data_IF_441917191401
#
_entry.id   IF_441917191401
#
_cell.length_a   1.000
_cell.length_b   1.000
_cell.length_c   1.000
_cell.angle_alpha   90.00
_cell.angle_beta   90.00
_cell.angle_gamma   90.00
#
_symmetry.space_group_name_H-M   'P 1'
#
loop_
_entity.id
_entity.type
_entity.pdbx_description
1 polymer ?
#
# COMPACT_ATOMS: atom_id res chain seq x y z
N UNK A 1 -7.38 28.70 -16.56
CA UNK A 1 -7.61 27.78 -15.27
C UNK A 1 -8.96 27.27 -14.84
N UNK A 2 -9.87 27.29 -16.22
CA UNK A 2 -11.16 26.74 -15.81
C UNK A 2 -10.90 24.79 -15.80
N UNK A 3 -10.34 24.57 -16.79
CA UNK A 3 -9.88 22.97 -16.88
C UNK A 3 -9.49 22.27 -15.30
N UNK A 4 -8.40 22.84 -14.74
CA UNK A 4 -8.02 22.45 -13.55
C UNK A 4 -8.73 23.23 -12.17
N UNK A 5 -9.45 23.92 -12.36
CA UNK A 5 -10.24 23.96 -11.10
C UNK A 5 -11.38 22.65 -11.71
N UNK A 6 -12.40 22.93 -12.40
CA UNK A 6 -12.96 21.84 -12.59
C UNK A 6 -13.05 20.32 -12.48
N UNK A 7 -11.62 19.95 -12.84
CA UNK A 7 -11.08 18.61 -13.10
C UNK A 7 -10.15 18.21 -12.48
N UNK A 8 -9.89 19.22 -11.40
CA UNK A 8 -8.44 18.88 -10.37
C UNK A 8 -9.02 18.98 -8.74
N UNK A 9 -9.25 20.45 -8.97
CA UNK A 9 -9.39 21.57 -7.43
C UNK A 9 -10.88 21.26 -6.71
N UNK A 10 -12.29 20.58 -7.97
CA UNK A 10 -12.94 20.31 -7.48
C UNK A 10 -13.27 18.89 -7.24
N UNK A 11 -12.83 18.01 -7.42
CA UNK A 11 -12.77 16.42 -7.39
C UNK A 11 -11.97 16.62 -5.91
N UNK A 12 -10.44 17.01 -5.79
CA UNK A 12 -9.96 16.78 -4.72
C UNK A 12 -10.78 17.95 -3.28
N UNK A 13 -11.32 18.92 -3.84
CA UNK A 13 -12.53 19.72 -2.80
C UNK A 13 -13.48 18.65 -2.31
N UNK A 14 -14.11 17.91 -3.50
CA UNK A 14 -15.29 16.84 -3.04
C UNK A 14 -14.54 16.05 -2.18
N UNK A 15 -13.54 15.47 -2.13
CA UNK A 15 -12.54 14.35 -1.62
C UNK A 15 -13.12 15.02 0.34
N UNK A 16 -12.23 15.92 0.56
CA UNK A 16 -12.23 16.98 1.49
C UNK A 16 -13.72 16.87 2.23
N UNK A 17 -14.33 17.72 1.68
CA UNK A 17 -16.09 17.32 2.16
C UNK A 17 -16.68 16.17 2.71
N UNK A 18 -16.25 15.40 1.70
CA UNK A 18 -16.60 13.51 1.68
C UNK A 18 -16.41 13.21 3.01
N UNK A 19 -14.91 13.66 3.70
CA UNK A 19 -14.60 12.95 4.66
C UNK A 19 -15.01 13.66 6.02
N UNK A 20 -15.30 14.52 5.81
CA UNK A 20 -16.14 16.03 7.01
C UNK A 20 -17.39 15.27 6.83
N UNK A 21 -18.50 15.56 5.75
CA UNK A 21 -19.50 14.74 5.72
C UNK A 21 -19.80 13.39 6.42
N UNK A 22 -18.57 12.15 6.29
CA UNK A 22 -18.92 11.12 6.67
C UNK A 22 -18.62 11.03 8.10
N UNK A 23 -17.35 12.07 8.77
CA UNK A 23 -17.34 12.28 10.42
C UNK A 23 -18.60 12.92 11.11
N UNK A 24 -19.35 13.71 10.11
CA UNK A 24 -20.44 14.56 10.89
C UNK A 24 -22.05 13.01 10.84
N UNK A 25 -21.83 12.31 10.10
CA UNK A 25 -22.79 10.84 10.22
C UNK A 25 -22.64 10.30 11.02
N UNK A 26 -21.25 9.56 10.92
CA UNK A 26 -20.52 8.52 11.57
C UNK A 26 -20.73 8.85 13.49
N UNK A 27 -21.91 8.68 14.00
CA UNK A 27 -22.20 8.87 15.77
C UNK A 27 -20.73 8.96 16.42
N UNK A 28 -20.28 7.67 16.67
CA UNK A 28 -18.86 7.96 17.76
C UNK A 28 -17.63 9.06 17.02
N UNK A 29 -17.60 9.36 16.04
CA UNK A 29 -16.81 10.47 15.44
C UNK A 29 -17.59 12.20 15.87
N UNK A 30 -18.90 12.13 15.72
CA UNK A 30 -19.93 13.07 15.95
C UNK A 30 -19.69 13.86 17.55
N UNK A 31 -19.18 13.08 18.27
CA UNK A 31 -19.35 13.17 20.07
C UNK A 31 -17.84 13.51 20.39
N UNK A 32 -16.95 12.90 19.35
CA UNK A 32 -15.73 13.06 20.11
C UNK A 32 -14.82 14.39 18.60
N UNK A 33 -15.52 15.10 18.11
CA UNK A 33 -15.38 16.24 17.71
C UNK A 33 -15.15 17.32 18.62
N UNK A 34 -14.23 18.02 18.83
CA UNK A 34 -13.57 19.15 19.49
C UNK A 34 -12.63 19.49 18.82
N UNK A 35 -12.56 20.76 19.02
CA UNK A 35 -11.89 21.95 18.47
C UNK A 35 -10.13 21.46 18.61
N UNK A 36 -9.98 21.07 19.23
CA UNK A 36 -7.71 20.09 19.33
C UNK A 36 -8.05 19.08 18.68
N UNK A 37 -9.34 18.44 18.13
CA UNK A 37 -9.09 17.06 17.39
C UNK A 37 -9.61 17.56 15.68
N UNK A 38 -10.12 18.94 15.72
CA UNK A 38 -10.02 19.25 14.38
C UNK A 38 -8.43 20.24 13.99
N UNK A 39 -8.21 20.96 14.73
CA UNK A 39 -6.80 21.22 14.68
C UNK A 39 -6.02 20.61 14.12
N UNK A 40 -5.52 19.57 14.69
CA UNK A 40 -4.74 17.89 14.61
C UNK A 40 -4.99 17.78 13.44
N UNK A 41 -6.02 17.05 12.60
CA UNK A 41 -6.47 16.92 11.67
C UNK A 41 -6.65 17.84 10.41
N UNK A 42 -6.35 18.89 10.74
CA UNK A 42 -6.44 19.96 9.78
C UNK A 42 -4.81 20.22 9.68
N UNK A 43 -3.88 20.39 10.95
CA UNK A 43 -2.09 20.17 10.55
C UNK A 43 -2.34 18.71 10.07
N UNK A 44 -2.49 17.63 9.81
CA UNK A 44 -2.15 16.60 9.57
C UNK A 44 -2.46 16.58 7.56
N UNK A 45 -3.59 17.71 7.13
CA UNK A 45 -3.80 17.83 6.14
C UNK A 45 -3.00 18.32 5.32
N UNK A 46 -2.42 19.69 6.29
CA UNK A 46 -1.06 20.13 5.56
C UNK A 46 0.41 19.43 5.63
N UNK A 47 0.42 18.26 6.39
CA UNK A 47 1.48 17.44 6.17
C UNK A 47 1.26 16.62 5.05
N UNK A 48 0.01 15.75 4.60
CA UNK A 48 -0.06 15.12 3.57
C UNK A 48 -0.23 15.99 2.35
N UNK A 49 -0.53 17.16 2.08
CA UNK A 49 -0.71 18.04 1.35
C UNK A 49 0.83 18.28 1.06
N UNK A 50 1.31 18.57 1.66
CA UNK A 50 3.30 18.89 1.77
C UNK A 50 4.27 17.97 0.95
N UNK A 51 3.76 16.43 1.30
CA UNK A 51 4.32 14.93 0.83
C UNK A 51 3.45 15.14 -0.42
N UNK A 52 2.86 15.46 -0.61
CA UNK A 52 1.82 15.28 -2.08
C UNK A 52 2.48 16.13 -3.47
N UNK A 53 2.88 17.05 -2.81
CA UNK A 53 3.47 18.32 -3.59
C UNK A 53 4.92 18.16 -3.76
N UNK A 54 5.60 17.43 -2.96
CA UNK A 54 6.84 16.58 -2.88
C UNK A 54 6.84 15.32 -3.85
N UNK A 55 5.92 14.62 -4.00
CA UNK A 55 5.91 13.62 -5.15
C UNK A 55 5.26 14.07 -6.07
N UNK A 56 4.07 15.00 -6.17
CA UNK A 56 4.52 16.03 -7.53
C UNK A 56 6.01 16.43 -7.95
N UNK A 57 6.26 16.96 -6.81
CA UNK A 57 7.41 17.68 -7.67
C UNK A 57 8.66 16.78 -8.60
N UNK A 58 8.61 15.48 -7.86
CA UNK A 58 9.28 14.11 -8.36
C UNK A 58 8.99 13.68 -9.88
N UNK A 59 7.61 13.59 -9.61
CA UNK A 59 7.00 13.47 -10.95
C UNK A 59 7.47 14.56 -12.15
N UNK A 60 7.22 15.49 -12.04
CA UNK A 60 7.25 16.91 -12.60
C UNK A 60 8.87 16.81 -13.34
N UNK A 61 9.93 16.06 -12.29
CA UNK A 61 11.17 15.64 -12.67
C UNK A 61 11.60 14.84 -13.98
N UNK A 62 10.23 13.91 -13.37
CA UNK A 62 10.65 12.82 -14.33
C UNK A 62 10.28 13.19 -15.90
N UNK A 63 9.25 13.75 -16.01
CA UNK A 63 8.95 14.59 -17.14
C UNK A 63 9.66 15.70 -18.04
N UNK A 64 10.72 16.07 -17.48
CA UNK A 64 11.89 17.02 -17.67
C UNK A 64 11.55 18.73 -16.86
N UNK A 65 10.51 18.77 -16.31
CA UNK A 65 10.16 20.27 -15.73
C UNK A 65 11.38 20.01 -14.16
N UNK A 66 11.46 21.28 -13.56
CA UNK A 66 12.29 21.50 -12.18
C UNK A 66 11.29 21.45 -11.33
N UNK A 67 11.43 20.78 -10.12
CA UNK A 67 10.67 20.76 -8.68
C UNK A 67 10.07 22.09 -8.36
N UNK A 68 11.01 23.10 -8.99
CA UNK A 68 10.33 24.52 -8.41
C UNK A 68 9.12 24.71 -9.36
N UNK A 69 8.69 24.20 -10.27
CA UNK A 69 7.16 24.23 -11.28
C UNK A 69 6.22 23.73 -10.82
N UNK A 70 6.10 23.74 -9.38
CA UNK A 70 4.95 22.69 -8.76
C UNK A 70 4.02 24.08 -8.31
N UNK A 71 4.91 26.06 -8.64
CA UNK A 71 4.27 27.02 -8.57
C UNK A 71 3.51 27.08 -9.68
N UNK A 72 3.89 26.44 -10.73
CA UNK A 72 3.08 26.73 -12.12
C UNK A 72 2.42 25.65 -12.07
N UNK A 73 2.02 24.77 -11.19
CA UNK A 73 1.00 23.40 -11.86
C UNK A 73 -0.06 23.67 -12.47
N UNK A 74 -0.82 24.66 -12.19
CA UNK A 74 -2.13 24.80 -12.47
C UNK A 74 -2.02 25.36 -14.04
N UNK A 75 -0.65 25.79 -14.43
CA UNK A 75 -0.42 26.66 -15.70
C UNK A 75 -0.01 25.23 -16.35
N UNK A 76 0.93 24.32 -16.52
CA UNK A 76 1.31 23.21 -16.64
C UNK A 76 0.17 22.07 -16.84
N UNK A 77 -0.35 21.82 -15.89
CA UNK A 77 -1.81 21.18 -15.99
C UNK A 77 -2.87 21.42 -17.03
N UNK A 78 -2.79 23.00 -17.43
CA UNK A 78 -3.80 23.35 -18.18
C UNK A 78 -2.95 23.15 -20.08
N UNK A 79 -2.01 23.34 -19.94
CA UNK A 79 -1.04 23.32 -21.25
C UNK A 79 -0.75 21.97 -21.55
N UNK A 80 -1.20 20.83 -20.84
CA UNK A 80 -0.45 19.23 -20.96
C UNK A 80 -2.04 18.83 -20.94
N UNK A 81 -2.85 19.25 -21.04
CA UNK A 81 -4.32 18.41 -20.22
C UNK A 81 -4.45 17.72 -21.41
N UNK A 82 -5.29 16.02 -21.11
CA UNK A 82 -4.88 15.40 -22.44
C UNK A 82 -4.27 14.50 -23.70
N UNK A 83 -2.63 15.47 -23.34
CA UNK A 83 -1.79 15.23 -24.30
C UNK A 83 -0.41 14.36 -23.72
N UNK A 84 -0.51 14.37 -22.06
CA UNK A 84 0.63 13.95 -21.12
C UNK A 84 -0.15 12.81 -20.11
N UNK A 85 0.32 12.05 -19.85
CA UNK A 85 -0.05 11.58 -18.63
C UNK A 85 0.46 12.11 -17.18
N UNK A 86 1.21 13.20 -17.27
CA UNK A 86 1.46 13.75 -16.14
C UNK A 86 0.30 14.47 -15.28
N UNK A 87 -0.60 14.73 -15.90
CA UNK A 87 -2.07 15.32 -15.62
C UNK A 87 -2.56 14.55 -14.44
N UNK A 88 -2.76 13.13 -14.59
CA UNK A 88 -2.97 11.85 -14.42
C UNK A 88 -2.81 11.85 -13.05
N UNK A 89 -1.12 11.47 -12.83
CA UNK A 89 -0.07 11.21 -12.12
C UNK A 89 0.06 11.87 -11.04
N UNK A 90 -0.50 13.37 -11.13
CA UNK A 90 -0.23 14.54 -10.76
C UNK A 90 -1.46 14.66 -9.58
N UNK A 91 -2.48 14.19 -10.43
CA UNK A 91 -3.97 13.88 -9.89
C UNK A 91 -4.25 12.79 -9.12
N UNK A 92 -3.99 11.34 -9.12
CA UNK A 92 -3.31 10.55 -8.64
C UNK A 92 -2.23 10.91 -7.36
N UNK A 93 -1.57 10.87 -7.51
CA UNK A 93 -0.62 11.20 -6.21
C UNK A 93 -1.33 12.27 -5.19
N UNK A 94 -2.10 13.64 -5.53
CA UNK A 94 -2.87 14.68 -4.62
C UNK A 94 -3.87 13.85 -3.86
N UNK A 95 -5.12 13.10 -5.33
CA UNK A 95 -5.92 12.14 -4.70
C UNK A 95 -5.68 11.10 -3.65
N UNK A 96 -4.71 10.45 -3.87
CA UNK A 96 -4.34 9.44 -2.96
C UNK A 96 -4.01 9.72 -1.80
N UNK A 97 -3.24 11.35 -1.61
CA UNK A 97 -2.61 11.53 -0.38
C UNK A 97 -3.91 12.13 0.67
N UNK A 98 -5.23 12.71 -0.21
CA UNK A 98 -6.15 13.44 0.87
C UNK A 98 -7.27 11.43 0.91
N UNK A 99 -7.11 10.64 0.01
CA UNK A 99 -7.47 9.51 0.82
C UNK A 99 -6.84 9.03 2.05
N UNK A 100 -5.90 8.97 2.02
CA UNK A 100 -5.05 8.52 2.81
C UNK A 100 -4.98 9.37 4.18
N UNK A 101 -5.13 10.79 3.90
CA UNK A 101 -5.57 11.98 5.20
C UNK A 101 -6.67 11.34 5.69
N UNK A 102 -7.90 11.66 5.04
CA UNK A 102 -9.35 11.19 5.45
C UNK A 102 -9.22 9.56 6.26
N UNK A 103 -8.23 8.20 5.70
CA UNK A 103 -8.44 7.52 6.84
C UNK A 103 -7.33 7.75 7.86
N UNK A 104 -6.63 8.31 7.67
CA UNK A 104 -5.74 8.56 9.06
C UNK A 104 -6.59 9.43 10.10
N UNK A 105 -6.93 10.76 9.57
CA UNK A 105 -8.10 11.40 10.27
C UNK A 105 -9.37 10.67 10.98
N UNK A 106 -10.01 9.67 10.02
CA UNK A 106 -10.96 9.01 10.86
C UNK A 106 -10.37 7.92 12.07
N UNK A 107 -9.29 7.42 12.13
CA UNK A 107 -8.53 6.70 12.70
C UNK A 107 -8.45 7.73 14.02
N UNK A 108 -8.10 8.48 13.68
CA UNK A 108 -7.57 9.62 14.95
C UNK A 108 -9.22 10.51 15.58
N UNK A 109 -9.81 10.32 14.70
CA UNK A 109 -11.14 10.61 15.74
C UNK A 109 -11.82 9.70 16.52
N UNK A 110 -11.44 8.96 15.81
CA UNK A 110 -12.14 7.31 16.88
C UNK A 110 -11.88 7.06 17.67
N UNK A 111 -10.28 7.22 17.91
CA UNK A 111 -9.73 7.19 19.58
C UNK A 111 -9.54 8.53 20.15
N UNK A 112 -10.09 9.63 19.93
CA UNK A 112 -10.63 10.91 20.88
C UNK A 112 -8.62 11.18 21.39
N UNK A 113 -8.09 10.95 21.36
CA UNK A 113 -6.60 11.10 22.21
C UNK A 113 -5.84 11.60 20.79
N UNK A 114 -5.33 12.56 20.55
CA UNK A 114 -4.09 12.64 19.24
C UNK A 114 -3.16 11.72 18.60
N UNK A 115 -2.15 11.38 20.25
CA UNK A 115 -0.81 10.58 20.17
C UNK A 115 -1.43 9.13 19.85
N UNK A 116 -2.83 8.68 20.37
CA UNK A 116 -3.42 7.34 20.43
C UNK A 116 -3.96 7.18 19.23
N UNK A 117 -4.36 7.98 18.75
CA UNK A 117 -4.68 8.05 17.37
C UNK A 117 -4.20 8.02 16.24
N UNK A 118 -2.82 9.26 16.52
CA UNK A 118 -1.47 8.77 15.46
C UNK A 118 -1.04 7.31 15.24
N UNK A 119 -0.92 7.10 16.18
CA UNK A 119 -0.76 5.55 17.04
C UNK A 119 -1.48 4.51 15.66
N UNK A 120 -2.96 4.67 16.31
CA UNK A 120 -4.08 3.88 15.73
C UNK A 120 -3.96 4.02 14.28
N UNK A 121 -3.87 4.96 13.60
CA UNK A 121 -3.74 5.23 12.14
C UNK A 121 -2.22 4.60 11.90
N UNK A 122 -1.35 4.74 12.21
CA UNK A 122 0.04 3.58 12.22
C UNK A 122 0.06 2.66 12.37
N UNK A 123 -0.66 1.89 13.42
CA UNK A 123 -0.87 0.60 13.50
C UNK A 123 -1.60 -0.19 12.44
N UNK A 124 -3.05 0.34 12.09
CA UNK A 124 -3.79 -0.04 10.90
C UNK A 124 -3.05 0.07 9.79
N UNK A 125 -2.09 1.10 9.19
CA UNK A 125 -1.40 0.63 8.43
C UNK A 125 0.03 -0.15 7.87
N UNK A 126 0.42 -0.31 9.51
CA UNK A 126 1.31 -1.62 9.24
C UNK A 126 0.72 -2.90 9.54
N UNK A 127 -0.39 -2.97 10.34
CA UNK A 127 -1.20 -4.51 9.49
C UNK A 127 -1.63 -4.69 8.59
N UNK A 128 -2.48 -4.18 7.48
CA UNK A 128 -2.50 -3.71 6.51
C UNK A 128 -1.29 -4.38 5.48
N UNK A 129 -0.82 -3.52 5.34
CA UNK A 129 1.25 -3.36 4.37
C UNK A 129 1.80 -5.03 5.31
N UNK A 130 1.75 -5.39 6.63
CA UNK A 130 2.02 -6.67 7.04
C UNK A 130 0.91 -7.86 5.96
N UNK A 131 -0.08 -7.58 6.13
CA UNK A 131 -1.00 -8.19 5.20
C UNK A 131 -1.39 -8.56 3.63
N UNK A 132 -0.58 -7.82 3.58
CA UNK A 132 0.06 -7.71 1.84
C UNK A 132 0.71 -8.75 0.98
N UNK A 133 1.43 -9.33 2.35
CA UNK A 133 2.58 -10.73 1.08
C UNK A 133 1.73 -11.63 0.79
N UNK A 134 0.29 -11.77 1.71
CA UNK A 134 -0.69 -12.51 0.86
C UNK A 134 -1.07 -11.65 -0.71
N UNK A 135 -1.57 -10.66 -1.09
CA UNK A 135 -1.64 -10.19 -1.98
C UNK A 135 -0.61 -10.03 -2.94
N UNK A 136 0.73 -9.94 -2.54
CA UNK A 136 1.40 -10.66 -3.17
C UNK A 136 2.00 -11.77 -3.82
N UNK A 137 1.35 -13.23 -3.17
CA UNK A 137 1.53 -14.01 -3.61
C UNK A 137 0.22 -14.14 -4.43
N UNK A 138 -1.22 -13.92 -4.11
CA UNK A 138 -2.34 -13.43 -5.00
C UNK A 138 -2.00 -13.15 -6.17
N UNK A 139 -0.85 -11.56 -6.71
CA UNK A 139 -0.43 -11.41 -7.66
C UNK A 139 0.28 -12.30 -8.67
N UNK A 140 0.89 -13.00 -8.15
CA UNK A 140 2.13 -14.59 -8.27
C UNK A 140 1.21 -15.19 -8.75
N UNK A 141 0.00 -15.92 -8.20
CA UNK A 141 -0.57 -17.30 -8.88
C UNK A 141 -1.88 -16.38 -9.97
N UNK A 142 -2.31 -15.33 -10.28
CA UNK A 142 -3.29 -15.24 -11.09
C UNK A 142 -2.36 -14.32 -12.17
N UNK A 143 -1.27 -13.56 -12.18
CA UNK A 143 -0.94 -12.33 -13.45
C UNK A 143 0.53 -13.26 -13.36
N UNK A 144 1.59 -13.25 -12.75
CA UNK A 144 3.25 -13.37 -13.18
C UNK A 144 3.40 -14.44 -13.66
N UNK A 145 2.32 -15.49 -12.75
CA UNK A 145 3.13 -17.13 -13.15
C UNK A 145 1.89 -17.48 -14.47
N UNK A 146 1.20 -17.04 -14.58
CA UNK A 146 0.58 -17.55 -15.90
C UNK A 146 1.24 -17.00 -17.17
N UNK A 147 2.03 -16.17 -16.98
CA UNK A 147 2.68 -14.85 -17.76
C UNK A 147 4.10 -15.40 -17.92
N UNK A 148 4.80 -15.76 -16.70
CA UNK A 148 5.98 -16.28 -16.57
C UNK A 148 5.85 -17.70 -17.56
N UNK A 149 5.01 -18.67 -17.57
CA UNK A 149 4.84 -19.85 -17.75
C UNK A 149 4.76 -19.48 -19.60
N UNK A 150 3.76 -18.94 -19.75
CA UNK A 150 3.65 -18.25 -21.25
C UNK A 150 4.65 -17.66 -21.96
N UNK A 151 5.50 -17.23 -21.58
CA UNK A 151 7.12 -16.78 -22.09
C UNK A 151 8.11 -17.69 -22.08
N UNK A 152 7.96 -18.61 -20.83
CA UNK A 152 9.14 -20.05 -20.91
C UNK A 152 8.85 -21.29 -21.91
N UNK A 153 7.38 -21.13 -22.10
CA UNK A 153 7.28 -22.14 -23.31
C UNK A 153 6.83 -21.54 -24.85
N UNK A 154 6.65 -20.44 -24.81
CA UNK A 154 7.57 -19.50 -26.40
C UNK A 154 8.55 -19.30 -26.34
N UNK A 155 9.32 -19.90 -25.48
CA UNK A 155 10.94 -19.64 -25.34
C UNK A 155 11.47 -18.23 -25.16
N UNK A 156 10.59 -17.44 -24.85
CA UNK A 156 10.48 -15.90 -24.35
C UNK A 156 11.45 -15.93 -22.88
N UNK A 157 12.19 -15.01 -21.98
CA UNK A 157 12.61 -14.87 -20.80
C UNK A 157 11.85 -14.59 -20.38
N UNK A 158 11.54 -14.49 -18.97
CA UNK A 158 10.46 -14.15 -18.26
C UNK A 158 10.83 -12.55 -18.01
N UNK A 159 9.51 -11.86 -17.34
CA UNK A 159 9.79 -10.62 -17.26
C UNK A 159 10.34 -10.23 -16.26
N UNK A 160 11.88 -9.36 -16.09
CA UNK A 160 12.33 -8.77 -15.15
C UNK A 160 11.87 -8.01 -14.41
N UNK A 161 11.05 -7.03 -14.89
CA UNK A 161 10.56 -5.84 -14.55
C UNK A 161 9.59 -6.49 -13.34
N UNK A 162 8.49 -7.36 -13.75
CA UNK A 162 7.56 -8.05 -13.20
C UNK A 162 8.40 -8.98 -12.04
N UNK A 163 8.98 -9.33 -12.10
CA UNK A 163 9.73 -10.60 -11.31
C UNK A 163 10.75 -9.86 -10.46
N UNK A 164 11.47 -8.23 -10.51
CA UNK A 164 12.01 -7.65 -10.00
C UNK A 164 11.25 -6.93 -8.21
N UNK A 165 9.99 -6.66 -9.23
CA UNK A 165 9.28 -4.95 -8.84
C UNK A 165 7.93 -5.77 -7.92
N UNK A 166 7.94 -6.85 -7.69
CA UNK A 166 6.31 -7.53 -6.90
C UNK A 166 6.90 -8.79 -6.12
N UNK A 167 7.43 -9.78 -6.42
CA UNK A 167 8.06 -10.70 -5.99
C UNK A 167 9.30 -10.08 -4.84
N UNK A 168 10.29 -9.73 -5.56
CA UNK A 168 11.63 -9.02 -4.55
C UNK A 168 11.00 -8.09 -3.82
N UNK A 169 10.60 -6.76 -4.55
CA UNK A 169 10.89 -5.13 -3.96
C UNK A 169 9.76 -4.99 -3.26
N UNK A 170 8.84 -5.48 -3.49
CA UNK A 170 6.87 -5.02 -3.06
C UNK A 170 6.92 -6.13 -1.53
N UNK A 171 7.57 -7.49 -1.79
CA UNK A 171 7.48 -7.96 -1.07
C UNK A 171 8.56 -8.41 -0.05
N UNK A 172 9.46 -7.75 -0.09
CA UNK A 172 10.48 -7.71 1.04
C UNK A 172 10.53 -6.47 1.80
N UNK A 173 9.94 -5.39 1.28
CA UNK A 173 8.94 -4.02 1.58
C UNK A 173 7.61 -4.64 3.14
N UNK A 174 6.53 -5.23 2.15
CA UNK A 174 6.03 -6.30 3.17
C UNK A 174 6.53 -7.22 4.19
N UNK A 175 7.20 -8.00 3.76
CA UNK A 175 8.07 -8.77 4.98
C UNK A 175 8.55 -7.74 5.75
N UNK A 176 9.46 -7.03 5.98
CA UNK A 176 9.68 -6.08 6.70
C UNK A 176 9.22 -5.40 7.88
N UNK A 177 7.94 -5.15 7.32
CA UNK A 177 6.80 -4.06 7.82
C UNK A 177 6.06 -5.77 8.49
N UNK A 178 6.13 -6.71 8.68
CA UNK A 178 5.21 -7.59 9.06
C UNK A 178 6.25 -8.26 9.98
N UNK A 179 7.82 -8.61 10.08
CA UNK A 179 8.64 -8.55 11.11
C UNK A 179 8.41 -7.79 11.87
N UNK A 180 8.67 -6.30 11.84
CA UNK A 180 8.32 -5.09 12.61
C UNK A 180 7.41 -5.32 13.36
N UNK A 181 5.89 -5.71 13.21
CA UNK A 181 5.03 -5.28 13.01
C UNK A 181 4.51 -6.98 14.81
N UNK A 182 5.58 -7.73 14.10
CA UNK A 182 5.58 -9.46 15.28
C UNK A 182 6.47 -8.45 16.32
N UNK A 183 7.68 -8.54 16.24
CA UNK A 183 8.56 -7.61 17.55
C UNK A 183 8.09 -6.68 18.05
N UNK A 184 7.41 -5.86 17.30
CA UNK A 184 6.62 -4.41 18.37
C UNK A 184 5.39 -5.25 19.16
N UNK A 185 4.29 -6.28 18.76
CA UNK A 185 3.94 -7.39 19.34
C UNK A 185 4.15 -8.25 20.60
N UNK A 186 5.18 -8.74 20.28
CA UNK A 186 5.92 -9.62 21.11
C UNK A 186 7.01 -8.74 21.96
N UNK A 187 6.92 -7.29 22.51
CA UNK A 187 7.98 -6.93 23.43
C UNK A 187 7.03 -5.79 23.86
N UNK A 188 6.12 -5.24 23.08
CA UNK A 188 4.98 -4.12 23.72
C UNK A 188 4.33 -5.08 25.38
N UNK A 189 3.69 -4.26 26.24
CA UNK A 189 3.16 -4.83 27.02
C UNK A 189 1.89 -4.62 26.79
N UNK A 190 1.27 -3.92 25.65
CA UNK A 190 0.01 -3.36 25.18
C UNK A 190 -0.94 -4.51 25.48
N UNK A 191 -2.13 -4.73 25.75
CA UNK A 191 -3.48 -5.59 25.42
C UNK A 191 -3.93 -5.90 24.34
N UNK A 192 -4.26 -7.07 23.83
CA UNK A 192 -5.34 -7.21 22.39
C UNK A 192 -6.38 -7.06 23.50
N UNK A 193 -6.95 -5.90 22.64
CA UNK A 193 -7.89 -4.79 22.43
C UNK A 193 -8.67 -4.86 20.87
N UNK A 194 -9.78 -4.14 20.84
CA UNK A 194 -10.39 -4.12 19.71
C UNK A 194 -10.04 -2.57 18.97
N UNK A 195 -9.53 -1.95 19.69
CA UNK A 195 -8.80 -0.66 18.93
C UNK A 195 -7.64 -1.31 18.40
N UNK A 196 -7.13 -0.59 16.96
CA UNK A 196 -6.22 -0.99 15.63
C UNK A 196 -5.09 -1.01 16.59
N UNK A 197 -4.49 -0.66 17.55
CA UNK A 197 -2.92 -0.88 18.61
C UNK A 197 -3.01 -2.38 18.99
N UNK A 198 -4.38 -2.81 19.43
CA UNK A 198 -4.90 -4.09 20.20
C UNK A 198 -4.85 -5.07 18.82
N UNK A 199 -5.18 -4.88 17.87
CA UNK A 199 -5.70 -5.94 16.57
C UNK A 199 -4.00 -6.14 16.19
N UNK A 200 -2.95 -4.55 15.85
CA UNK A 200 -2.11 -4.92 15.39
C UNK A 200 -1.39 -5.94 16.35
N UNK A 201 -1.30 -5.97 17.71
CA UNK A 201 -0.54 -6.54 18.37
C UNK A 201 -1.51 -7.79 18.50
N UNK A 202 -2.23 -8.44 18.26
CA UNK A 202 -3.31 -9.66 18.85
C UNK A 202 -2.48 -10.12 17.01
N UNK A 203 -2.50 -9.11 16.15
CA UNK A 203 -2.35 -10.49 15.33
C UNK A 203 -0.70 -10.32 14.85
N UNK A 204 0.06 -9.58 15.43
CA UNK A 204 1.53 -10.11 15.64
C UNK A 204 1.99 -10.58 16.54
N UNK A 205 0.83 -11.04 17.23
CA UNK A 205 1.43 -12.67 18.56
C UNK A 205 0.40 -13.69 17.76
N UNK A 206 -0.02 -13.53 17.06
CA UNK A 206 -0.33 -14.66 16.41
C UNK A 206 0.64 -15.48 15.45
N UNK A 207 0.81 -16.27 16.10
CA UNK A 207 2.52 -17.14 15.85
C UNK A 207 1.80 -17.94 14.22
N UNK A 208 1.03 -18.22 14.40
CA UNK A 208 0.25 -19.08 13.08
C UNK A 208 0.69 -18.50 11.80
N UNK A 209 -0.24 -17.38 12.42
CA UNK A 209 -0.85 -16.20 10.99
C UNK A 209 0.71 -15.97 10.12
N UNK A 210 1.85 -15.32 11.32
CA UNK A 210 2.64 -14.78 10.96
C UNK A 210 3.66 -15.61 9.77
N UNK A 211 3.67 -17.28 10.85
CA UNK A 211 4.47 -17.60 10.45
C UNK A 211 4.05 -18.12 8.99
N UNK A 212 2.85 -17.75 8.38
CA UNK A 212 2.27 -18.78 7.39
C UNK A 212 2.89 -17.25 6.46
N UNK A 213 2.44 -16.13 7.10
CA UNK A 213 2.97 -15.22 6.36
C UNK A 213 3.95 -14.57 5.68
N UNK A 214 5.33 -15.18 6.73
CA UNK A 214 6.91 -15.54 6.23
C UNK A 214 7.28 -16.63 5.44
N UNK A 215 6.65 -17.87 5.44
CA UNK A 215 6.16 -18.60 4.70
C UNK A 215 6.05 -17.94 3.24
N UNK A 216 4.88 -17.80 3.21
CA UNK A 216 4.25 -17.40 1.87
C UNK A 216 5.72 -15.96 1.21
N UNK A 217 6.18 -15.15 1.86
CA UNK A 217 6.77 -13.89 1.70
C UNK A 217 8.33 -14.69 1.47
N UNK A 218 8.81 -15.67 2.14
CA UNK A 218 9.93 -16.82 1.60
C UNK A 218 9.77 -17.32 -0.11
N UNK A 219 8.39 -18.07 -0.20
CA UNK A 219 8.29 -18.63 -1.39
C UNK A 219 8.08 -17.55 -2.44
N UNK A 220 7.18 -16.22 -2.20
CA UNK A 220 7.22 -15.23 -2.73
C UNK A 220 8.93 -14.59 -3.76
N UNK A 221 9.20 -14.93 -3.01
CA UNK A 221 10.90 -14.32 -2.64
C UNK A 221 11.90 -15.29 -4.05
N UNK A 222 11.67 -16.59 -3.84
CA UNK A 222 12.14 -17.45 -3.72
C UNK A 222 12.10 -17.97 -5.51
N UNK A 223 10.36 -17.76 -5.55
CA UNK A 223 9.72 -17.47 -7.47
C UNK A 223 10.71 -16.84 -7.89
N UNK A 224 10.70 -15.00 -7.05
CA UNK A 224 11.50 -14.22 -7.95
C UNK A 224 12.76 -14.57 -8.28
N UNK A 225 13.66 -15.25 -7.26
CA UNK A 225 14.76 -15.58 -8.03
C UNK A 225 14.56 -16.80 -9.08
N UNK A 226 13.63 -17.72 -8.72
CA UNK A 226 13.80 -19.27 -9.62
C UNK A 226 13.74 -18.19 -10.78
N UNK A 227 12.41 -17.67 -11.24
CA UNK A 227 11.49 -16.39 -12.02
C UNK A 227 13.18 -15.76 -13.43
N UNK A 228 13.74 -15.41 -12.68
CA UNK A 228 15.09 -14.72 -12.50
C UNK A 228 16.33 -15.52 -13.77
N UNK A 229 16.78 -16.15 -12.46
CA UNK A 229 18.15 -16.90 -12.73
C UNK A 229 17.66 -18.32 -13.29
N UNK A 230 16.57 -19.19 -13.00
CA UNK A 230 16.42 -20.58 -13.46
C UNK A 230 16.68 -20.49 -15.36
N UNK A 231 16.37 -19.73 -16.46
CA UNK A 231 16.34 -19.58 -17.33
C UNK A 231 17.71 -19.84 -18.36
N UNK A 232 18.97 -20.00 -17.24
CA UNK A 232 20.37 -20.14 -17.47
C UNK A 232 20.66 -21.30 -17.32
N UNK A 233 20.17 -22.58 -16.83
CA UNK A 233 19.92 -23.96 -16.67
C UNK A 233 19.61 -25.00 -17.57
N UNK A 234 17.68 -24.54 -17.59
CA UNK A 234 16.42 -25.26 -18.58
C UNK A 234 15.48 -24.17 -18.44
N UNK A 235 14.95 -24.08 -19.24
CA UNK A 235 13.42 -23.37 -19.23
C UNK A 235 12.47 -24.77 -18.76
N UNK A 236 12.41 -25.99 -18.77
CA UNK A 236 11.64 -27.05 -18.35
C UNK A 236 11.36 -26.90 -16.95
N UNK A 237 13.01 -27.13 -16.49
CA UNK A 237 13.03 -27.51 -14.82
C UNK A 237 12.72 -25.99 -14.33
N UNK A 238 12.75 -24.79 -14.70
CA UNK A 238 12.36 -23.38 -14.26
C UNK A 238 10.95 -23.38 -14.31
N UNK A 239 10.30 -24.11 -15.29
CA UNK A 239 8.37 -23.63 -15.12
C UNK A 239 8.02 -25.30 -13.69
N UNK A 240 9.13 -25.71 -14.22
CA UNK A 240 8.75 -26.92 -13.12
C UNK A 240 8.64 -26.11 -11.78
N UNK A 241 9.95 -25.97 -11.29
CA UNK A 241 10.34 -25.17 -10.05
C UNK A 241 9.25 -24.50 -9.59
N UNK A 242 9.11 -23.15 -10.66
CA UNK A 242 8.28 -22.42 -10.57
C UNK A 242 6.51 -22.56 -10.09
N UNK A 243 6.16 -23.83 -10.62
CA UNK A 243 4.73 -24.30 -10.84
C UNK A 243 4.95 -25.26 -9.14
N UNK A 244 6.34 -25.81 -8.75
CA UNK A 244 6.08 -26.15 -7.17
C UNK A 244 6.05 -25.16 -6.37
N UNK A 245 6.60 -24.23 -6.21
CA UNK A 245 6.22 -23.02 -5.78
C UNK A 245 5.21 -22.24 -5.22
N UNK A 246 4.19 -22.37 -6.24
CA UNK A 246 2.91 -21.98 -6.40
C UNK A 246 2.22 -22.81 -5.34
N UNK A 247 2.12 -24.22 -5.88
CA UNK A 247 1.81 -25.03 -5.45
C UNK A 247 1.71 -25.27 -3.89
N UNK A 248 2.78 -24.72 -3.15
CA UNK A 248 3.09 -24.63 -1.97
C UNK A 248 2.92 -23.24 -1.36
N UNK A 249 2.73 -22.23 -2.12
CA UNK A 249 1.70 -21.02 -1.82
C UNK A 249 0.44 -21.23 -1.35
N UNK A 250 0.05 -22.23 -2.64
CA UNK A 250 -1.67 -21.99 -2.65
C UNK A 250 -1.68 -23.08 -1.23
N UNK A 251 -0.60 -24.31 -1.03
CA UNK A 251 -0.89 -24.96 0.19
C UNK A 251 -1.07 -24.25 1.37
N UNK A 252 -0.12 -23.08 1.84
CA UNK A 252 -0.10 -22.43 2.92
C UNK A 252 -1.34 -21.58 2.97
N UNK A 253 -1.33 -21.09 1.96
CA UNK A 253 -2.74 -20.02 1.85
C UNK A 253 -4.01 -20.97 2.15
N UNK A 254 -4.16 -22.29 2.06
CA UNK A 254 -4.97 -23.11 2.22
C UNK A 254 -4.95 -23.36 3.84
N UNK A 255 -3.92 -23.50 4.35
CA UNK A 255 -3.95 -23.75 5.78
C UNK A 255 -4.10 -22.74 6.45
N UNK A 256 -3.77 -21.09 6.36
CA UNK A 256 -4.60 -20.02 6.59
C UNK A 256 -6.24 -19.82 6.56
N UNK A 257 -6.85 -20.04 5.66
CA UNK A 257 -8.41 -20.20 5.38
C UNK A 257 -9.31 -21.17 6.35
N UNK A 258 -8.46 -22.27 6.72
CA UNK A 258 -9.19 -23.44 6.91
C UNK A 258 -8.90 -23.41 8.52
N UNK A 259 -7.59 -22.66 9.09
CA UNK A 259 -7.32 -23.00 10.35
C UNK A 259 -6.55 -24.24 10.65
N UNK A 260 -6.33 -24.82 9.71
CA UNK A 260 -5.63 -26.47 9.76
C UNK A 260 -4.25 -26.06 9.40
N UNK A 261 -3.20 -25.72 10.64
CA UNK A 261 -2.26 -25.40 10.82
C UNK A 261 -1.49 -27.07 10.87
#
# INVERSE_FOLDING_TARGET
MRVFVRDYLLPWAFIVVFWFALWLIVHPMRERLNAVSLLIVFFLLGVFIAVALYFVGKALERYGYSRNDIRHLPEIIEKTHGRLYLPKEVFNIVGDALVFWGIFAWALLATGDPMMGLLSGVAMFAEIIAFLVLLVSMVIWVIIFPHSLYRLFTGREPDRGLLIGVPIKQNLLCTAVLVAVRLIALYSNYPASDDFIGKMVAFGRNTELVVSLLELSGLNFLFGIIGLYGLRKSRKLTALALTLIVLAELWVAWGMLTGKF
#
